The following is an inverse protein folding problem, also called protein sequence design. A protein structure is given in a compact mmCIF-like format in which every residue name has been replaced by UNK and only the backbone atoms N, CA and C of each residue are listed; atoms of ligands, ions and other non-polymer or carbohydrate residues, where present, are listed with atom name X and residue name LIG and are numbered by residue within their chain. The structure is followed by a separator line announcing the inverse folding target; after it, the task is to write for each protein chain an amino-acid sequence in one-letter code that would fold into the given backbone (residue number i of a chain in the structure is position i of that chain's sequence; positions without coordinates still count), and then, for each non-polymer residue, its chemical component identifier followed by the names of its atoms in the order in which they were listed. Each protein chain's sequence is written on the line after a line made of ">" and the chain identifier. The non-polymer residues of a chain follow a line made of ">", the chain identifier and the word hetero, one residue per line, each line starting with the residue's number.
data_IF_832094753151
#
_entry.id   IF_832094753151
#
_cell.length_a   1.000
_cell.length_b   1.000
_cell.length_c   1.000
_cell.angle_alpha   90.00
_cell.angle_beta   90.00
_cell.angle_gamma   90.00
#
_symmetry.space_group_name_H-M   'P 1'
#
loop_
_entity.id
_entity.type
_entity.pdbx_description
1 polymer ?
#
# COMPACT_ATOMS: atom_id res chain seq x y z
N UNK A 1 -3.99 -17.89 -2.79
CA UNK A 1 -5.12 -16.59 -3.33
C UNK A 1 -4.55 -16.42 -4.26
N UNK A 2 -5.85 -16.26 -5.22
CA UNK A 2 -5.30 -16.05 -6.84
C UNK A 2 -4.93 -14.42 -6.76
N UNK A 3 -3.96 -14.52 -7.09
CA UNK A 3 -2.98 -12.79 -7.56
C UNK A 3 -3.46 -12.04 -8.46
N UNK A 4 -4.55 -11.03 -8.38
CA UNK A 4 -4.62 -9.93 -9.47
C UNK A 4 -3.81 -9.04 -9.69
N UNK A 5 -3.08 -9.22 -10.73
CA UNK A 5 -2.46 -7.50 -10.87
C UNK A 5 -2.59 -6.70 -12.62
N UNK A 6 -2.18 -5.76 -12.42
CA UNK A 6 -2.26 -4.88 -13.83
C UNK A 6 -0.80 -4.23 -13.94
N UNK A 7 -0.09 -4.50 -15.08
CA UNK A 7 0.66 -4.20 -15.55
C UNK A 7 0.55 -2.90 -16.51
N UNK A 8 1.36 -1.47 -16.22
CA UNK A 8 0.55 -0.69 -17.02
C UNK A 8 1.91 0.63 -17.49
N UNK A 9 1.70 1.12 -18.21
CA UNK A 9 2.88 2.60 -18.58
C UNK A 9 2.98 3.59 -17.38
N UNK A 10 4.16 4.20 -17.43
CA UNK A 10 4.62 4.95 -16.48
C UNK A 10 3.89 6.43 -16.85
N UNK A 11 3.87 6.20 -18.07
CA UNK A 11 4.05 7.98 -18.46
C UNK A 11 1.58 8.60 -18.76
N UNK A 12 1.11 8.11 -18.10
CA UNK A 12 -0.35 8.39 -18.00
C UNK A 12 -1.07 8.35 -17.29
N UNK A 13 -1.74 9.45 -16.84
CA UNK A 13 -2.52 9.54 -15.59
C UNK A 13 -3.85 9.11 -16.12
N UNK A 14 -4.16 8.42 -17.39
CA UNK A 14 -5.22 8.51 -17.77
C UNK A 14 -4.92 6.34 -17.68
N UNK A 15 -3.99 6.06 -17.71
CA UNK A 15 -3.75 4.83 -17.41
C UNK A 15 -4.34 4.45 -15.85
N UNK A 16 -3.62 4.87 -15.09
CA UNK A 16 -4.27 5.15 -13.29
C UNK A 16 -5.89 5.71 -13.21
N UNK A 17 -6.46 6.20 -14.15
CA UNK A 17 -7.77 6.38 -14.27
C UNK A 17 -8.47 5.02 -14.43
N UNK A 18 -8.45 4.31 -16.12
CA UNK A 18 -8.58 3.37 -16.58
C UNK A 18 -8.51 2.20 -15.06
N UNK A 19 -7.28 1.88 -14.56
CA UNK A 19 -6.91 1.27 -13.74
C UNK A 19 -8.35 1.30 -12.69
N UNK A 20 -7.89 2.62 -11.72
CA UNK A 20 -9.48 2.71 -11.27
C UNK A 20 -11.08 2.32 -11.50
N UNK A 21 -11.18 2.62 -12.95
CA UNK A 21 -12.68 2.36 -13.11
C UNK A 21 -12.53 0.72 -13.49
N UNK A 22 -11.54 0.00 -13.72
CA UNK A 22 -11.54 -1.35 -13.86
C UNK A 22 -11.55 -1.84 -12.06
N UNK A 23 -11.15 -1.48 -11.91
CA UNK A 23 -11.26 -1.89 -10.45
C UNK A 23 -12.29 -1.85 -9.36
N UNK A 24 -13.10 -0.83 -10.25
CA UNK A 24 -14.45 -0.96 -9.66
C UNK A 24 -15.36 -1.78 -10.03
N UNK A 25 -15.28 -2.45 -11.39
CA UNK A 25 -15.87 -3.29 -11.88
C UNK A 25 -15.54 -4.72 -10.92
N UNK A 26 -14.40 -4.44 -10.09
CA UNK A 26 -14.63 -6.31 -9.40
C UNK A 26 -14.98 -6.19 -8.49
N UNK A 27 -16.55 -7.45 -8.67
CA UNK A 27 -17.32 -7.98 -7.54
C UNK A 27 -16.83 -7.63 -5.87
N UNK A 28 -15.62 -8.15 -5.90
CA UNK A 28 -14.49 -7.82 -4.29
C UNK A 28 -14.42 -6.29 -3.99
N UNK A 29 -14.05 -5.43 -4.47
CA UNK A 29 -14.02 -4.33 -4.21
C UNK A 29 -15.16 -3.26 -4.39
N UNK A 30 -15.40 -3.10 -3.85
CA UNK A 30 -16.34 -2.24 -3.43
C UNK A 30 -15.85 -0.55 -3.12
N UNK A 31 -16.57 0.57 -4.13
CA UNK A 31 -15.73 2.21 -4.52
C UNK A 31 -15.45 2.29 -3.14
N UNK A 32 -14.05 3.20 -2.77
CA UNK A 32 -13.77 3.55 -1.88
C UNK A 32 -14.40 4.80 -1.11
N UNK A 33 -14.43 4.77 0.08
CA UNK A 33 -15.02 5.67 1.41
C UNK A 33 -13.78 6.09 2.10
N UNK A 34 -12.61 5.22 1.92
CA UNK A 34 -11.08 5.61 3.19
C UNK A 34 -10.35 4.87 1.89
N UNK A 35 -9.22 5.87 1.82
CA UNK A 35 -8.33 5.24 1.35
C UNK A 35 -7.38 5.39 2.79
N UNK A 36 -6.41 4.06 2.76
CA UNK A 36 -5.37 4.32 3.99
C UNK A 36 -3.97 3.80 3.00
N UNK A 37 -3.34 5.11 2.54
CA UNK A 37 -2.04 5.10 2.19
C UNK A 37 -0.45 4.87 3.41
N UNK A 38 -0.19 3.56 3.28
CA UNK A 38 1.18 3.71 4.00
C UNK A 38 1.97 3.45 3.62
N UNK A 39 3.30 4.38 4.28
CA UNK A 39 4.54 4.72 3.66
C UNK A 39 5.59 4.22 5.00
N UNK A 40 6.84 3.84 4.45
CA UNK A 40 8.00 3.76 5.57
C UNK A 40 9.00 3.24 5.08
N UNK A 41 9.50 2.72 6.10
CA UNK A 41 10.76 1.17 5.33
C UNK A 41 10.81 0.19 4.83
N UNK A 42 11.41 0.47 3.73
CA UNK A 42 11.37 -0.72 2.73
C UNK A 42 12.50 -1.59 3.15
N UNK A 43 13.02 -1.83 4.55
CA UNK A 43 13.79 -3.14 4.81
C UNK A 43 12.93 -3.23 6.22
N UNK A 44 13.29 -4.90 6.87
CA UNK A 44 13.11 -5.12 7.77
C UNK A 44 13.00 -4.18 9.26
N UNK A 45 11.97 -3.86 10.04
CA UNK A 45 12.42 -3.20 11.08
C UNK A 45 11.58 -3.84 12.27
N UNK A 46 11.33 -3.34 13.45
CA UNK A 46 11.19 -3.65 15.23
C UNK A 46 10.26 -2.51 15.41
N UNK A 47 8.97 -3.25 16.37
CA UNK A 47 8.29 -1.62 16.84
C UNK A 47 8.05 -2.61 18.14
N UNK A 48 7.95 -1.88 19.46
CA UNK A 48 7.86 -2.39 20.53
C UNK A 48 6.22 -3.14 20.24
N UNK A 49 6.16 -4.55 21.30
CA UNK A 49 5.19 -5.45 21.10
C UNK A 49 3.91 -4.98 21.53
N UNK A 50 3.70 -3.99 21.92
CA UNK A 50 2.45 -3.38 22.39
C UNK A 50 1.84 -2.54 21.34
N UNK A 51 2.98 -1.42 21.35
CA UNK A 51 2.75 -0.81 19.62
C UNK A 51 2.49 -1.00 18.61
N UNK A 52 3.39 -2.44 18.57
CA UNK A 52 2.94 -3.10 17.50
C UNK A 52 1.43 -3.62 17.48
N UNK A 53 1.02 -4.86 18.02
CA UNK A 53 -0.26 -5.29 18.47
C UNK A 53 -1.37 -4.16 18.31
N UNK A 54 -1.10 -2.89 18.92
CA UNK A 54 -2.10 -1.74 18.58
C UNK A 54 -2.29 -1.54 17.46
N UNK A 55 -1.46 -0.84 17.07
CA UNK A 55 -1.53 -0.49 15.59
C UNK A 55 -1.74 -2.18 14.72
N UNK A 56 -1.27 -3.15 14.71
CA UNK A 56 -2.00 -3.95 13.59
C UNK A 56 -3.00 -4.33 14.13
N UNK A 57 -4.17 -4.04 15.20
CA UNK A 57 -5.21 -4.84 15.26
C UNK A 57 -6.18 -3.33 14.78
N UNK A 58 -5.72 -1.98 15.27
CA UNK A 58 -6.41 -0.90 14.54
C UNK A 58 -6.34 -1.02 12.77
N UNK A 59 -5.10 -1.30 12.30
CA UNK A 59 -4.47 -1.71 11.07
C UNK A 59 -5.99 -3.00 10.21
N UNK A 60 -5.98 -4.02 10.81
CA UNK A 60 -7.54 -4.60 10.76
C UNK A 60 -8.77 -4.57 10.58
N UNK A 61 -9.00 -3.94 12.00
CA UNK A 61 -10.34 -3.24 12.04
C UNK A 61 -10.62 -2.37 10.83
N UNK A 62 -10.02 -1.29 10.32
CA UNK A 62 -9.86 -0.35 9.17
C UNK A 62 -10.27 -1.04 8.15
N UNK A 63 -8.68 -2.26 7.48
CA UNK A 63 -9.11 -3.19 6.43
C UNK A 63 -10.58 -3.81 6.13
N UNK A 64 -11.05 -4.40 7.44
CA UNK A 64 -12.31 -4.95 7.38
C UNK A 64 -13.50 -4.03 7.13
N UNK A 65 -13.23 -2.39 7.43
CA UNK A 65 -14.53 -1.90 7.62
C UNK A 65 -14.70 -1.65 5.51
N UNK A 66 -16.45 -1.78 5.52
CA UNK A 66 -16.83 -1.59 4.31
C UNK A 66 -16.24 -1.01 3.56
N UNK A 67 -15.63 -0.54 2.10
CA UNK A 67 -15.31 0.63 0.90
C UNK A 67 -14.11 1.29 2.06
N UNK A 68 -13.00 0.63 2.71
CA UNK A 68 -11.59 0.30 2.64
C UNK A 68 -10.53 0.42 1.92
N UNK A 69 -10.05 0.93 0.99
CA UNK A 69 -8.60 0.57 0.61
C UNK A 69 -7.68 0.59 1.30
N UNK A 70 -6.43 -0.18 1.42
CA UNK A 70 -5.11 -0.09 1.91
C UNK A 70 -4.15 0.00 0.87
N UNK A 71 -3.38 0.79 0.28
CA UNK A 71 -2.64 1.30 -0.55
C UNK A 71 -1.32 1.16 0.45
N UNK A 72 -0.09 -0.07 -0.46
CA UNK A 72 0.98 -0.02 -0.12
C UNK A 72 2.12 0.22 -0.52
N UNK A 73 3.03 -0.68 -0.97
CA UNK A 73 4.41 -0.82 -1.98
C UNK A 73 4.07 -2.16 -2.39
N UNK A 74 3.00 -3.04 -1.66
CA UNK A 74 3.02 -4.46 -2.34
C UNK A 74 4.05 -5.32 -2.12
N UNK A 75 5.38 -4.93 -1.73
CA UNK A 75 6.66 -5.73 -1.94
C UNK A 75 6.79 -6.56 -1.00
N UNK A 76 7.23 -7.70 -0.82
CA UNK A 76 7.37 -8.59 0.66
C UNK A 76 8.82 -8.25 1.48
N UNK A 77 8.70 -7.24 1.26
CA UNK A 77 9.52 -6.44 2.86
C UNK A 77 8.98 -5.40 3.18
N UNK A 78 9.98 -4.76 4.39
CA UNK A 78 9.27 -3.48 5.40
C UNK A 78 8.29 -3.57 5.31
N UNK A 79 7.53 -2.24 4.94
CA UNK A 79 6.60 -1.94 5.73
C UNK A 79 5.34 -2.94 5.64
N UNK A 80 5.29 -2.84 3.83
CA UNK A 80 4.43 -3.40 2.87
C UNK A 80 4.03 -5.31 3.28
N UNK A 81 5.20 -5.88 3.98
CA UNK A 81 5.21 -6.99 4.70
C UNK A 81 4.58 -6.95 6.41
N UNK A 82 4.88 -6.03 6.89
CA UNK A 82 4.52 -6.10 8.14
C UNK A 82 3.20 -5.78 8.41
N UNK A 83 2.34 -4.99 7.45
CA UNK A 83 1.04 -4.69 7.31
C UNK A 83 0.56 -6.23 7.00
N UNK A 84 0.29 -6.25 5.77
CA UNK A 84 0.30 -7.57 5.13
C UNK A 84 0.42 -8.70 6.10
N UNK A 85 1.09 -9.14 7.06
CA UNK A 85 1.05 -10.44 7.99
C UNK A 85 0.23 -9.43 8.88
N UNK A 86 0.46 -8.78 9.48
CA UNK A 86 -0.25 -8.15 10.56
C UNK A 86 -1.93 -8.58 10.45
N UNK A 87 -2.38 -8.13 9.50
CA UNK A 87 -3.72 -7.73 8.90
C UNK A 87 -4.32 -9.24 8.88
N UNK A 88 -3.78 -10.17 7.77
CA UNK A 88 -4.03 -11.08 7.50
C UNK A 88 -3.98 -12.60 9.04
N UNK A 89 -2.96 -11.99 10.30
CA UNK A 89 -3.08 -12.96 11.59
C UNK A 89 -4.21 -12.37 12.12
N UNK A 90 -5.15 -11.12 12.18
CA UNK A 90 -5.86 -10.72 12.92
C UNK A 90 -7.32 -11.18 12.31
N UNK A 91 -7.29 -11.09 10.74
CA UNK A 91 -8.72 -11.31 10.01
C UNK A 91 -8.79 -13.17 9.87
N UNK A 92 -8.00 -14.17 10.17
CA UNK A 92 -7.98 -15.40 9.84
C UNK A 92 -8.33 -16.08 11.28
N UNK A 93 -8.16 -15.11 12.57
CA UNK A 93 -8.32 -15.51 13.98
C UNK A 93 -9.67 -15.10 14.15
N UNK A 94 -10.45 -14.77 12.72
CA UNK A 94 -11.94 -14.34 13.39
C UNK A 94 -12.94 -15.72 12.67
N UNK A 95 -14.28 -16.04 12.94
CA UNK A 95 -14.86 -17.24 12.19
C UNK A 95 -15.69 -16.80 10.66
N UNK A 96 -15.73 -15.84 11.00
CA UNK A 96 -15.72 -15.57 9.05
C UNK A 96 -15.20 -14.23 8.93
N UNK A 97 -14.00 -14.31 8.26
CA UNK A 97 -12.79 -13.48 7.46
C UNK A 97 -13.49 -13.09 6.41
N UNK A 98 -13.42 -11.46 7.13
CA UNK A 98 -13.87 -10.35 6.21
C UNK A 98 -13.42 -10.08 5.24
N UNK A 99 -13.41 -9.95 3.90
CA UNK A 99 -12.62 -9.46 2.54
C UNK A 99 -12.44 -7.53 3.24
N UNK A 100 -10.57 -7.50 2.38
CA UNK A 100 -10.12 -6.78 2.67
C UNK A 100 -10.09 -6.09 1.19
N UNK A 101 -9.68 -4.56 0.97
CA UNK A 101 -9.05 -4.50 -0.33
C UNK A 101 -7.56 -3.89 0.12
N UNK A 102 -6.70 -4.70 -0.32
CA UNK A 102 -5.00 -4.44 -0.21
C UNK A 102 -4.84 -4.39 -1.38
N UNK A 103 -4.30 -2.82 -1.63
CA UNK A 103 -3.27 -2.66 -3.31
C UNK A 103 -2.23 -2.40 -3.04
N UNK A 104 -1.50 -2.80 -3.92
CA UNK A 104 0.00 -2.88 -3.96
C UNK A 104 0.58 -2.47 -5.40
N UNK A 105 1.23 -0.89 -5.03
CA UNK A 105 1.55 -0.16 -6.02
C UNK A 105 3.58 -0.06 -5.68
N UNK A 106 3.71 -1.02 -6.90
CA UNK A 106 5.08 -0.62 -7.28
C UNK A 106 5.58 -0.80 -8.85
N UNK A 107 6.72 -0.47 -8.64
CA UNK A 107 7.52 -0.63 -9.91
C UNK A 107 7.20 -1.65 -10.79
N UNK A 108 7.57 -2.07 -12.02
CA UNK A 108 7.59 -3.53 -12.51
C UNK A 108 9.63 -3.61 -12.68
N UNK A 109 10.21 -2.59 -12.44
CA UNK A 109 11.63 -2.57 -12.76
C UNK A 109 12.23 -2.66 -11.39
N UNK A 110 11.43 -2.98 -9.65
CA UNK A 110 11.83 -3.42 -8.68
C UNK A 110 11.68 -4.62 -8.38
N UNK A 111 10.85 -5.42 -9.20
CA UNK A 111 10.52 -6.42 -8.80
C UNK A 111 11.54 -7.73 -9.46
N UNK A 112 11.60 -8.65 -8.42
CA UNK A 112 13.37 -9.93 -8.82
C UNK A 112 12.90 -10.21 -10.62
N UNK A 113 13.44 -10.58 -11.08
CA UNK A 113 13.46 -11.52 -12.61
C UNK A 113 13.18 -12.84 -12.70
N UNK A 114 13.08 -13.54 -11.29
CA UNK A 114 12.14 -14.69 -10.77
C UNK A 114 10.36 -14.26 -11.23
N UNK A 115 10.19 -12.95 -10.04
CA UNK A 115 8.68 -12.85 -10.05
C UNK A 115 8.38 -11.80 -11.42
N UNK A 116 9.56 -11.15 -11.97
CA UNK A 116 8.57 -10.52 -13.64
C UNK A 116 8.59 -12.13 -14.34
N UNK A 117 9.30 -13.29 -14.24
CA UNK A 117 9.05 -14.09 -15.27
C UNK A 117 7.61 -15.07 -14.78
N UNK A 118 7.15 -15.36 -13.33
CA UNK A 118 6.26 -15.86 -13.28
C UNK A 118 4.58 -14.91 -13.71
N UNK A 119 4.63 -13.51 -13.68
CA UNK A 119 3.67 -12.69 -14.15
C UNK A 119 3.54 -12.44 -15.38
N UNK A 120 5.03 -12.67 -16.39
CA UNK A 120 4.60 -13.13 -17.78
C UNK A 120 3.75 -14.22 -17.66
N UNK A 121 4.27 -15.70 -17.28
CA UNK A 121 3.45 -16.90 -18.04
C UNK A 121 2.22 -16.52 -17.53
N UNK A 122 2.28 -15.99 -16.41
CA UNK A 122 0.66 -16.18 -15.99
C UNK A 122 -0.52 -15.08 -16.80
N UNK A 123 0.17 -14.45 -17.04
CA UNK A 123 -0.22 -13.04 -18.50
C UNK A 123 -0.57 -13.88 -19.56
N UNK A 124 0.37 -14.58 -20.05
CA UNK A 124 0.38 -15.61 -21.14
C UNK A 124 -0.92 -16.73 -21.21
N UNK A 125 -0.65 -17.42 -19.61
CA UNK A 125 -1.55 -18.37 -19.68
C UNK A 125 -2.97 -18.02 -19.05
N UNK A 126 -3.33 -16.89 -18.92
CA UNK A 126 -4.85 -15.74 -18.54
C UNK A 126 -4.88 -16.09 -19.96
N UNK A 127 -4.63 -15.38 -21.24
CA UNK A 127 -4.81 -14.86 -22.77
C UNK A 127 -5.19 -16.37 -23.10
N UNK A 128 -5.05 -17.58 -22.52
CA UNK A 128 -4.82 -18.55 -23.27
C UNK A 128 -5.85 -19.33 -22.78
N UNK A 129 -6.56 -19.30 -21.56
CA UNK A 129 -7.43 -19.73 -20.52
C UNK A 129 -8.65 -18.54 -20.10
N UNK A 130 -9.10 -17.98 -21.00
CA UNK A 130 -10.69 -17.43 -20.30
C UNK A 130 -11.64 -18.49 -20.09
N UNK A 131 -11.05 -19.68 -19.27
CA UNK A 131 -12.21 -20.58 -18.77
C UNK A 131 -11.12 -21.03 -16.95
N UNK A 132 -11.33 -20.51 -16.10
CA UNK A 132 -11.15 -20.87 -14.74
C UNK A 132 -9.41 -21.19 -14.26
N UNK A 133 -8.87 -20.35 -13.74
CA UNK A 133 -8.32 -20.58 -12.62
C UNK A 133 -7.48 -19.62 -11.41
N UNK A 134 -7.44 -20.01 -10.82
CA UNK A 134 -6.91 -19.67 -9.57
C UNK A 134 -5.34 -19.88 -9.52
N UNK A 135 -4.44 -19.59 -9.59
CA UNK A 135 -2.95 -19.74 -9.04
C UNK A 135 -2.46 -19.40 -7.53
N UNK A 136 -2.06 -20.24 -7.15
CA UNK A 136 -1.46 -20.24 -5.97
C UNK A 136 0.51 -20.47 -6.66
N UNK A 137 0.73 -19.27 -6.61
CA UNK A 137 1.61 -19.13 -7.20
C UNK A 137 3.16 -19.42 -5.84
N UNK A 138 4.04 -20.12 -5.88
CA UNK A 138 4.93 -20.41 -4.97
C UNK A 138 6.46 -19.48 -5.43
N UNK A 139 5.70 -18.45 -4.83
CA UNK A 139 6.77 -17.09 -4.78
C UNK A 139 7.35 -17.70 -3.12
N UNK A 140 8.80 -17.93 -3.24
CA UNK A 140 9.38 -18.16 -1.90
C UNK A 140 9.11 -16.91 -1.17
N UNK A 141 8.93 -17.24 0.67
CA UNK A 141 8.36 -15.96 1.44
C UNK A 141 9.82 -15.03 1.56
N UNK A 142 10.93 -15.47 0.99
CA UNK A 142 12.41 -15.03 1.22
C UNK A 142 12.61 -14.03 0.07
N UNK A 143 12.03 -13.97 -0.89
CA UNK A 143 12.31 -12.54 -1.83
C UNK A 143 11.69 -11.63 -1.29
N UNK A 144 12.52 -10.29 -1.00
CA UNK A 144 12.75 -9.22 -0.43
C UNK A 144 11.93 -8.23 -1.37
N UNK A 145 12.03 -8.36 -2.83
CA UNK A 145 11.60 -7.89 -4.25
C UNK A 145 10.52 -8.51 -4.88
N UNK A 146 10.11 -9.39 -3.60
CA UNK A 146 8.40 -10.85 -4.99
C UNK A 146 7.16 -9.97 -3.88
N UNK A 147 6.70 -9.63 -4.49
CA UNK A 147 5.00 -9.47 -4.26
C UNK A 147 4.35 -10.21 -2.61
N UNK A 148 3.77 -9.35 -2.37
CA UNK A 148 3.50 -9.64 -0.76
C UNK A 148 1.90 -10.39 -0.49
N UNK A 149 2.26 -11.26 -0.20
CA UNK A 149 0.58 -12.86 -0.33
C UNK A 149 -0.61 -12.38 0.29
N UNK A 150 -0.14 -11.00 0.99
CA UNK A 150 -1.68 -10.74 1.75
C UNK A 150 -2.11 -9.82 1.16
N UNK A 151 -1.81 -9.06 -0.63
CA UNK A 151 -2.55 -8.20 -0.93
C UNK A 151 -3.53 -8.97 -1.57
N UNK A 152 -4.44 -8.04 -2.18
CA UNK A 152 -5.21 -8.47 -3.21
C UNK A 152 -5.17 -8.44 -4.69
N UNK A 153 -4.79 -6.93 -4.56
CA UNK A 153 -4.74 -6.07 -6.02
C UNK A 153 -3.38 -6.07 -6.05
N UNK A 154 -2.82 -5.50 -7.28
CA UNK A 154 -1.05 -5.40 -7.40
C UNK A 154 -1.53 -4.60 -9.25
N UNK A 155 -0.77 -3.11 -8.82
CA UNK A 155 -0.84 -2.05 -9.74
C UNK A 155 0.75 -1.93 -10.33
N UNK A 156 1.28 -2.79 -11.11
CA UNK A 156 2.56 -2.94 -11.76
C UNK A 156 3.27 -1.42 -12.79
N UNK A 157 3.64 -0.07 -12.47
CA UNK A 157 3.92 0.64 -13.29
C UNK A 157 5.33 0.25 -13.75
N UNK A 158 4.91 -0.05 -15.40
CA UNK A 158 6.54 0.13 -15.84
C UNK A 158 6.72 1.47 -17.17
N UNK A 159 8.52 1.77 -16.67
CA UNK A 159 9.20 2.79 -16.99
C UNK A 159 9.95 2.22 -18.08
N UNK A 160 10.36 0.83 -18.72
CA UNK A 160 11.02 0.56 -19.15
C UNK A 160 12.44 0.14 -18.48
N UNK A 161 12.73 0.45 -17.27
CA UNK A 161 13.70 0.49 -16.72
C UNK A 161 13.71 -1.01 -15.72
N UNK A 162 14.88 -1.56 -15.95
CA UNK A 162 15.51 -2.91 -15.11
C UNK A 162 15.75 -2.10 -13.41
N UNK A 163 15.58 -0.69 -13.13
CA UNK A 163 15.37 -0.49 -11.82
C UNK A 163 14.94 0.65 -11.36
N UNK A 164 13.88 0.67 -10.51
CA UNK A 164 12.84 1.65 -10.00
C UNK A 164 13.50 2.37 -8.44
N UNK A 165 13.13 3.59 -8.86
CA UNK A 165 12.67 4.50 -7.78
C UNK A 165 11.42 3.94 -6.91
N UNK A 166 11.55 4.70 -5.72
CA UNK A 166 9.95 3.80 -5.53
C UNK A 166 8.77 4.34 -6.38
N UNK A 167 7.14 3.80 -6.31
CA UNK A 167 6.50 4.26 -6.89
C UNK A 167 5.73 5.25 -5.88
N UNK A 168 5.70 5.85 -4.68
CA UNK A 168 5.16 6.99 -3.68
C UNK A 168 4.83 7.92 -4.53
N UNK A 169 5.38 8.65 -5.74
CA UNK A 169 4.85 9.55 -6.35
C UNK A 169 3.69 8.98 -7.02
N UNK A 170 3.64 7.99 -7.70
CA UNK A 170 2.99 7.12 -8.39
C UNK A 170 1.68 6.97 -7.57
N UNK A 171 1.50 6.37 -6.26
CA UNK A 171 0.84 6.14 -5.23
C UNK A 171 -0.16 7.50 -4.63
N UNK A 172 0.68 8.67 -4.55
CA UNK A 172 0.18 10.01 -4.38
C UNK A 172 -0.78 10.45 -5.47
N UNK A 173 -0.56 10.21 -6.32
CA UNK A 173 -0.97 10.29 -8.20
C UNK A 173 -2.40 9.33 -8.40
N UNK A 174 -2.14 7.87 -7.91
CA UNK A 174 -3.24 7.53 -8.01
C UNK A 174 -4.72 7.74 -6.83
N UNK A 175 -4.04 8.07 -5.17
CA UNK A 175 -5.25 8.89 -4.44
C UNK A 175 -5.86 9.53 -4.85
N UNK A 176 -4.71 10.99 -5.24
CA UNK A 176 -5.47 12.32 -6.10
C UNK A 176 -6.24 11.64 -6.79
N UNK A 177 -6.44 10.94 -8.13
CA UNK A 177 -7.31 10.51 -9.00
C UNK A 177 -8.86 10.30 -8.39
N UNK A 178 -8.29 9.25 -7.52
CA UNK A 178 -9.57 8.26 -6.72
C UNK A 178 -10.56 9.94 -6.06
N UNK A 179 -9.61 10.51 -4.84
CA UNK A 179 -10.64 11.62 -4.52
C UNK A 179 -11.20 12.63 -5.31
N UNK A 180 -10.36 12.92 -6.62
CA UNK A 180 -11.04 13.89 -8.06
C UNK A 180 -12.20 13.24 -8.37
N UNK A 181 -12.36 11.89 -8.73
CA UNK A 181 -13.32 10.91 -9.56
C UNK A 181 -14.96 11.77 -9.27
N UNK A 182 -14.71 12.17 -8.06
CA UNK A 182 -16.55 12.82 -7.74
C UNK A 182 -17.65 12.00 -7.36
N UNK A 183 -16.94 10.43 -7.91
CA UNK A 183 -18.25 9.39 -8.14
C UNK A 183 -18.69 9.18 -6.55
N UNK A 184 -18.13 9.20 -5.50
CA UNK A 184 -17.98 9.44 -3.88
C UNK A 184 -17.84 9.64 -2.86
N UNK A 185 -18.34 10.02 -1.97
CA UNK A 185 -17.43 11.10 -1.16
C UNK A 185 -16.28 10.04 -0.19
N UNK A 186 -15.23 9.97 -0.88
CA UNK A 186 -13.94 9.20 -0.44
C UNK A 186 -12.67 10.28 0.76
N UNK A 187 -12.36 9.71 1.71
CA UNK A 187 -11.43 10.42 2.44
C UNK A 187 -10.63 10.01 2.10
N UNK A 188 -9.05 10.51 2.57
CA UNK A 188 -8.00 9.69 2.11
C UNK A 188 -7.29 10.49 3.44
N UNK A 189 -6.39 9.14 4.24
CA UNK A 189 -5.26 9.43 4.98
C UNK A 189 -3.72 8.63 4.85
N UNK A 190 -2.43 9.30 4.69
CA UNK A 190 -1.55 8.67 4.99
C UNK A 190 -1.15 8.34 6.80
N UNK A 191 -0.22 6.69 6.50
CA UNK A 191 0.37 6.39 7.51
C UNK A 191 1.68 6.36 7.49
N UNK A 192 2.54 6.85 8.36
CA UNK A 192 3.84 7.12 8.03
C UNK A 192 4.28 5.48 9.13
N UNK A 193 5.26 4.77 8.86
CA UNK A 193 6.09 3.81 9.91
C UNK A 193 7.00 3.73 9.90
N UNK A 194 8.22 4.00 10.57
CA UNK A 194 9.53 4.43 10.77
C UNK A 194 9.93 5.27 9.76
N UNK A 195 9.99 5.21 8.13
CA UNK A 195 10.73 5.66 7.29
C UNK A 195 12.15 6.16 7.14
N UNK A 196 12.43 6.51 6.07
CA UNK A 196 14.00 7.05 6.13
C UNK A 196 13.53 8.52 5.50
N UNK A 197 14.29 8.93 4.62
CA UNK A 197 15.03 9.94 4.23
C UNK A 197 13.62 10.60 2.89
N UNK A 198 13.38 9.87 2.50
CA UNK A 198 12.22 9.93 1.01
C UNK A 198 11.32 10.41 1.50
N UNK A 199 10.77 9.70 3.09
CA UNK A 199 9.60 10.10 3.54
C UNK A 199 9.32 11.02 4.01
N UNK A 200 10.12 12.09 4.18
CA UNK A 200 9.58 13.67 3.95
C UNK A 200 8.98 13.69 3.27
N UNK A 201 9.53 13.47 2.21
CA UNK A 201 9.12 13.93 0.70
C UNK A 201 7.55 13.49 0.64
N UNK A 202 7.20 12.00 0.96
CA UNK A 202 6.09 11.65 0.58
C UNK A 202 4.79 12.67 1.46
N UNK A 203 5.25 12.94 3.06
CA UNK A 203 4.86 13.51 4.11
C UNK A 203 4.45 15.23 3.64
N UNK A 204 5.40 16.00 3.02
CA UNK A 204 5.71 16.93 2.77
C UNK A 204 4.28 17.40 1.61
N UNK A 205 4.69 16.18 0.48
CA UNK A 205 3.09 16.24 -0.87
C UNK A 205 2.32 16.27 -0.24
N UNK A 206 2.01 14.98 0.75
CA UNK A 206 0.27 14.75 0.93
C UNK A 206 -0.28 16.08 1.84
N UNK A 207 0.50 16.68 3.08
CA UNK A 207 0.54 17.66 3.24
C UNK A 207 0.09 18.99 2.49
N UNK A 208 0.85 19.04 1.27
CA UNK A 208 0.33 20.07 0.43
C UNK A 208 -1.05 19.68 -0.52
N UNK A 209 -0.79 18.33 -0.87
CA UNK A 209 -2.74 18.14 -1.20
C UNK A 209 -3.64 18.10 0.02
N UNK A 210 -3.44 18.61 1.01
CA UNK A 210 -4.44 18.53 1.99
C UNK A 210 -4.83 17.38 2.72
N UNK A 211 -3.92 16.42 2.51
CA UNK A 211 -4.29 14.89 3.14
C UNK A 211 -4.05 14.85 4.82
N UNK A 212 -4.53 14.15 5.45
CA UNK A 212 -4.18 13.88 6.94
C UNK A 212 -3.41 13.34 6.69
N UNK A 213 -1.95 13.24 7.44
CA UNK A 213 -0.79 12.43 7.81
C UNK A 213 -0.93 12.09 9.71
N UNK A 214 -1.15 10.28 9.78
CA UNK A 214 -0.76 10.07 10.84
C UNK A 214 0.76 9.66 11.18
N UNK A 215 1.25 9.63 12.03
CA UNK A 215 3.21 9.61 12.59
C UNK A 215 2.84 8.40 13.46
N UNK A 216 3.08 7.13 13.41
CA UNK A 216 3.25 6.47 14.68
C UNK A 216 4.54 6.62 14.89
N UNK A 217 4.18 7.34 16.46
CA UNK A 217 5.20 7.45 17.18
C UNK A 217 6.05 6.15 17.87
N UNK A 218 7.15 6.12 18.27
CA UNK A 218 7.75 4.71 18.74
C UNK A 218 7.75 3.40 17.75
N UNK A 219 7.82 3.65 16.26
CA UNK A 219 8.07 3.42 14.82
C UNK A 219 9.50 3.29 14.46
N UNK A 220 10.59 4.15 15.08
CA UNK A 220 11.73 4.45 14.55
C UNK A 220 11.80 5.57 13.75
N UNK A 221 13.20 5.37 13.00
CA UNK A 221 13.78 6.59 12.43
C UNK A 221 13.17 7.94 12.32
N UNK A 222 12.12 7.79 10.77
CA UNK A 222 12.01 9.66 10.36
C UNK A 222 10.66 10.06 11.25
N UNK A 223 9.60 8.73 11.95
CA UNK A 223 8.42 8.93 12.02
C UNK A 223 8.59 9.17 13.75
N UNK A 224 9.73 8.42 14.45
CA UNK A 224 10.24 9.45 15.59
C UNK A 224 10.86 10.85 15.56
N UNK A 225 11.49 11.19 15.19
CA UNK A 225 12.17 11.99 14.52
C UNK A 225 10.82 12.96 14.58
N UNK A 226 10.14 12.88 13.55
CA UNK A 226 9.42 14.30 13.12
C UNK A 226 7.78 13.95 14.17
N UNK A 227 8.08 13.02 14.83
CA UNK A 227 6.70 13.27 15.91
C UNK A 227 7.79 13.94 17.46
N UNK A 228 8.96 13.49 17.57
CA UNK A 228 9.61 14.69 18.36
C UNK A 228 9.68 16.00 17.95
N UNK A 229 9.67 16.44 16.76
CA UNK A 229 9.67 17.98 16.27
C UNK A 229 8.45 18.78 16.59
N UNK A 230 7.63 17.49 16.43
CA UNK A 230 6.28 17.75 16.47
C UNK A 230 5.86 18.71 17.85
N UNK A 231 6.08 17.94 19.01
CA UNK A 231 5.97 18.08 20.43
C UNK A 231 6.79 19.62 20.66
N UNK A 232 8.33 19.53 20.45
CA UNK A 232 8.71 20.37 20.91
C UNK A 232 8.44 21.81 20.07
N UNK A 233 7.71 21.78 18.45
CA UNK A 233 7.05 23.27 18.44
C UNK A 233 5.46 23.16 19.20
N UNK A 234 4.50 22.74 19.63
CA UNK A 234 3.58 22.53 20.32
C UNK A 234 3.95 23.36 21.43
N UNK A 235 4.98 22.68 22.10
CA UNK A 235 5.35 23.40 23.60
C UNK A 235 5.75 24.70 23.70
N UNK A 236 6.32 25.19 22.22
CA UNK A 236 6.55 26.45 22.24
C UNK A 236 5.26 27.69 21.92
N UNK A 237 4.45 26.75 21.42
CA UNK A 237 3.25 27.55 20.65
C UNK A 237 2.14 27.51 22.02
N UNK A 238 2.18 27.12 23.34
CA UNK A 238 1.75 27.03 24.10
C UNK A 238 2.02 27.81 25.14
N UNK A 239 3.33 28.24 25.22
CA UNK A 239 4.62 29.37 25.72
C UNK A 239 3.82 30.25 25.42
N UNK A 240 3.46 31.03 24.52
CA UNK A 240 3.34 31.91 23.76
C UNK A 240 2.08 32.58 23.87
N UNK A 241 1.18 32.13 24.67
CA UNK A 241 -0.35 32.26 24.44
C UNK A 241 -0.28 32.73 26.03
#
# INVERSE_FOLDING_TARGET
>A
MCLKFIRCSYDDIENLRTIYNLMKTDHDNKEPKLIISCYGGAKYFTMNEDLENEFLRGMAEAATTSGTWILTTGLNSGVSKFIGEGIARFILSTDHPKKTTMIGLTKWGTLTEKTRAILKLESEQIHLNQLTHRSDLDIEDTDIESLQSNHTHFILIDNGRNSGYSADSDRSDFVKLILESKTNRCFAVTIIVEGGIHTTEVIFNDLTEKRSVIIIQGSGKMADLIAKLMEITSDKTQQST
#
